data_IF_745769810282
#
_entry.id   IF_745769810282
#
_cell.length_a   1.000
_cell.length_b   1.000
_cell.length_c   1.000
_cell.angle_alpha   90.00
_cell.angle_beta   90.00
_cell.angle_gamma   90.00
#
_symmetry.space_group_name_H-M   'P 1'
#
loop_
_entity.id
_entity.type
_entity.pdbx_description
1 polymer ?
#
# COMPACT_ATOMS: atom_id res chain seq x y z
N UNK A 1 5.72 6.18 -16.98
CA UNK A 1 7.04 5.98 -16.17
C UNK A 1 8.30 5.10 -17.01
N UNK A 2 9.51 4.99 -16.85
CA UNK A 2 10.35 5.04 -17.86
C UNK A 2 10.88 3.34 -17.41
N UNK A 3 10.08 2.13 -16.83
CA UNK A 3 10.24 0.96 -16.43
C UNK A 3 10.17 0.30 -17.37
N UNK A 4 11.20 -0.86 -18.01
CA UNK A 4 10.79 -1.88 -18.30
C UNK A 4 10.69 -3.25 -18.00
N UNK A 5 9.28 -4.00 -18.07
CA UNK A 5 9.61 -4.96 -17.41
C UNK A 5 9.45 -6.34 -18.71
N UNK A 6 10.04 -6.99 -18.70
CA UNK A 6 9.78 -8.78 -19.47
C UNK A 6 10.21 -9.48 -18.59
N UNK A 7 9.48 -10.34 -19.04
CA UNK A 7 9.19 -11.82 -18.08
C UNK A 7 10.60 -12.79 -19.12
N UNK A 8 11.44 -13.39 -17.97
CA UNK A 8 12.95 -14.16 -18.09
C UNK A 8 12.75 -15.70 -17.92
N UNK A 9 12.95 -16.45 -18.89
CA UNK A 9 12.29 -17.98 -19.00
C UNK A 9 13.29 -18.48 -17.47
N UNK A 10 14.54 -17.81 -16.69
CA UNK A 10 14.98 -18.74 -15.18
C UNK A 10 14.62 -17.64 -14.38
N UNK A 11 14.32 -16.44 -14.48
CA UNK A 11 14.86 -15.93 -13.54
C UNK A 11 13.18 -15.25 -12.94
N UNK A 12 11.98 -15.34 -13.98
CA UNK A 12 10.75 -15.05 -14.06
C UNK A 12 10.52 -13.19 -14.38
N UNK A 13 9.94 -12.81 -13.73
CA UNK A 13 9.39 -11.35 -14.06
C UNK A 13 10.16 -10.27 -13.56
N UNK A 14 11.31 -9.53 -14.81
CA UNK A 14 12.53 -8.93 -14.28
C UNK A 14 11.82 -7.25 -14.61
N UNK A 15 12.37 -6.51 -13.66
CA UNK A 15 11.88 -4.95 -14.03
C UNK A 15 13.53 -3.81 -14.14
N UNK A 16 13.43 -3.34 -15.58
CA UNK A 16 14.99 -2.83 -15.47
C UNK A 16 14.76 -1.22 -16.07
N UNK A 17 15.88 -0.50 -15.86
CA UNK A 17 15.51 0.74 -16.73
C UNK A 17 17.47 0.67 -16.83
N UNK A 18 17.80 1.43 -17.92
CA UNK A 18 18.67 1.86 -18.14
C UNK A 18 19.18 3.23 -17.92
N UNK A 19 20.16 4.08 -17.57
CA UNK A 19 20.41 5.29 -17.91
C UNK A 19 22.34 5.82 -18.20
N UNK A 20 21.76 6.84 -19.23
CA UNK A 20 23.43 7.15 -19.80
C UNK A 20 23.78 8.95 -19.77
N UNK A 21 24.73 9.09 -19.78
CA UNK A 21 25.21 10.31 -19.94
C UNK A 21 27.01 10.57 -20.79
N UNK A 22 27.23 10.90 -21.59
CA UNK A 22 28.76 10.78 -22.16
C UNK A 22 29.29 10.71 -21.13
N UNK A 23 30.34 9.73 -21.11
CA UNK A 23 31.32 9.56 -20.35
C UNK A 23 31.09 8.25 -19.24
N UNK A 24 29.04 7.84 -19.16
CA UNK A 24 28.90 7.28 -18.49
C UNK A 24 27.81 6.22 -18.80
N UNK A 25 27.46 4.63 -17.95
CA UNK A 25 26.48 3.89 -18.32
C UNK A 25 26.00 3.54 -16.98
N UNK A 26 24.61 3.06 -16.76
CA UNK A 26 24.11 2.71 -15.79
C UNK A 26 23.03 1.73 -16.46
N UNK A 27 22.58 0.31 -15.35
CA UNK A 27 21.84 -0.27 -15.19
C UNK A 27 21.35 -0.81 -14.36
N UNK A 28 19.83 -0.62 -13.68
CA UNK A 28 18.94 -1.31 -12.92
C UNK A 28 18.72 -2.85 -13.43
N UNK A 29 18.08 -3.60 -12.26
CA UNK A 29 17.46 -4.93 -12.84
C UNK A 29 16.69 -5.35 -11.80
N UNK A 30 15.81 -5.63 -11.34
CA UNK A 30 15.40 -6.54 -10.11
C UNK A 30 14.20 -7.61 -10.43
N UNK A 31 14.36 -8.21 -9.54
CA UNK A 31 13.44 -9.33 -9.55
C UNK A 31 12.35 -9.40 -8.20
N UNK A 32 10.74 -8.58 -8.91
CA UNK A 32 10.03 -8.39 -7.53
C UNK A 32 9.75 -9.62 -6.69
N UNK A 33 9.18 -10.55 -7.74
CA UNK A 33 8.90 -12.21 -6.96
C UNK A 33 10.32 -12.41 -6.16
N UNK A 34 11.45 -11.72 -6.03
CA UNK A 34 12.75 -12.45 -5.41
C UNK A 34 12.88 -10.85 -4.37
N UNK A 35 12.48 -10.19 -4.65
CA UNK A 35 13.05 -9.23 -3.55
C UNK A 35 14.54 -8.67 -4.02
N UNK A 36 15.15 -9.05 -4.90
CA UNK A 36 16.74 -8.74 -5.25
C UNK A 36 16.86 -8.13 -6.34
N UNK A 37 17.80 -7.67 -6.61
CA UNK A 37 18.47 -6.77 -7.78
C UNK A 37 19.81 -6.51 -7.89
N UNK A 38 20.12 -6.14 -9.20
CA UNK A 38 21.56 -5.44 -9.41
C UNK A 38 20.92 -4.23 -10.15
N UNK A 39 22.57 -3.76 -9.72
CA UNK A 39 22.52 -2.25 -10.24
C UNK A 39 24.02 -2.11 -10.45
N UNK A 40 24.41 -1.85 -11.84
CA UNK A 40 25.93 -1.56 -12.41
C UNK A 40 26.07 -0.07 -12.60
N UNK A 41 26.78 0.62 -12.24
CA UNK A 41 27.19 1.88 -12.95
C UNK A 41 28.88 1.90 -13.53
N UNK A 42 29.14 2.58 -14.54
CA UNK A 42 30.37 2.64 -14.79
C UNK A 42 30.73 4.29 -15.72
N UNK A 43 31.88 4.69 -15.74
CA UNK A 43 32.39 5.92 -16.44
C UNK A 43 32.81 5.45 -17.54
N UNK A 44 32.23 4.45 -18.40
CA UNK A 44 32.28 4.17 -19.84
C UNK A 44 30.78 4.53 -20.21
N UNK A 45 30.94 5.36 -21.78
CA UNK A 45 29.48 5.72 -22.16
C UNK A 45 29.84 4.43 -23.36
N UNK A 46 28.30 4.12 -23.26
CA UNK A 46 27.63 2.90 -24.25
C UNK A 46 28.48 1.13 -23.54
N UNK A 47 29.28 1.30 -22.28
CA UNK A 47 29.19 0.20 -21.54
C UNK A 47 28.04 -0.94 -21.57
N UNK A 48 28.20 -1.95 -21.57
CA UNK A 48 27.05 -3.26 -21.62
C UNK A 48 26.56 -3.26 -20.61
N UNK A 49 26.00 -2.66 -19.56
CA UNK A 49 25.26 -2.40 -17.84
C UNK A 49 24.34 -3.41 -17.71
N UNK A 50 23.45 -3.38 -18.98
CA UNK A 50 22.26 -4.20 -19.14
C UNK A 50 22.48 -5.39 -19.36
N UNK A 51 23.50 -5.99 -19.84
CA UNK A 51 24.32 -7.06 -19.41
C UNK A 51 24.71 -7.84 -18.54
N UNK A 52 25.70 -6.90 -18.11
CA UNK A 52 26.19 -7.27 -16.78
C UNK A 52 25.00 -7.18 -15.26
N UNK A 53 24.30 -6.50 -15.37
CA UNK A 53 23.10 -6.79 -14.37
C UNK A 53 22.20 -8.23 -14.82
N UNK A 54 21.82 -8.43 -16.01
CA UNK A 54 21.52 -9.35 -16.53
C UNK A 54 21.88 -11.03 -15.95
N UNK A 55 23.63 -10.85 -16.78
CA UNK A 55 24.22 -11.94 -16.44
C UNK A 55 24.85 -12.23 -14.60
N UNK A 56 24.85 -11.28 -14.12
CA UNK A 56 24.92 -11.47 -12.52
C UNK A 56 23.86 -11.98 -12.14
N UNK A 57 22.33 -11.68 -12.20
CA UNK A 57 21.15 -12.08 -11.81
C UNK A 57 21.30 -13.85 -12.27
N UNK A 58 21.41 -14.19 -13.29
CA UNK A 58 21.45 -15.51 -13.86
C UNK A 58 22.76 -16.16 -13.28
N UNK A 59 23.66 -15.50 -13.08
CA UNK A 59 24.87 -16.42 -11.97
C UNK A 59 24.63 -16.50 -10.57
N UNK A 60 23.24 -15.72 -10.03
CA UNK A 60 23.30 -15.95 -8.57
C UNK A 60 22.16 -17.07 -8.56
N UNK A 61 21.12 -17.12 -9.96
CA UNK A 61 20.30 -18.47 -9.69
C UNK A 61 20.56 -19.59 -10.15
N UNK A 62 21.60 -19.41 -10.84
CA UNK A 62 22.24 -20.85 -11.55
C UNK A 62 23.02 -21.50 -9.94
N UNK A 63 23.60 -20.71 -8.94
CA UNK A 63 24.26 -20.74 -8.17
C UNK A 63 23.73 -21.09 -6.65
N UNK A 64 22.31 -21.03 -7.14
CA UNK A 64 21.01 -21.25 -6.01
C UNK A 64 21.15 -20.19 -5.15
N UNK A 65 21.43 -18.98 -5.37
CA UNK A 65 21.43 -17.61 -4.55
C UNK A 65 20.18 -16.62 -4.63
N UNK A 66 19.16 -17.20 -5.46
CA UNK A 66 18.40 -16.72 -5.22
C UNK A 66 17.15 -17.25 -4.52
N UNK A 67 17.21 -17.20 -2.96
CA UNK A 67 15.97 -17.92 -2.43
C UNK A 67 15.03 -16.94 -2.71
N UNK A 68 13.56 -17.08 -2.70
CA UNK A 68 12.58 -15.99 -2.26
C UNK A 68 12.45 -15.42 -0.98
N UNK A 69 12.69 -14.13 -1.19
CA UNK A 69 12.90 -13.33 0.33
C UNK A 69 11.48 -13.75 0.89
N UNK A 70 12.65 -15.08 2.40
CA UNK A 70 11.69 -15.24 3.34
C UNK A 70 10.87 -13.97 4.02
N UNK A 71 9.95 -13.74 4.17
CA UNK A 71 9.00 -13.05 4.85
C UNK A 71 9.18 -13.68 6.55
N UNK A 72 10.26 -13.87 6.78
CA UNK A 72 10.82 -13.93 8.63
C UNK A 72 10.48 -12.61 9.33
N UNK A 73 9.80 -12.69 10.27
CA UNK A 73 9.38 -11.88 11.04
C UNK A 73 10.94 -10.90 11.75
N UNK A 74 10.82 -10.01 10.86
CA UNK A 74 11.86 -9.03 11.01
C UNK A 74 11.92 -8.09 12.76
N UNK A 75 12.46 -8.49 13.58
CA UNK A 75 12.93 -7.95 15.26
C UNK A 75 13.05 -6.74 15.10
N UNK A 76 13.59 -5.78 14.35
CA UNK A 76 13.31 -5.06 13.91
C UNK A 76 12.22 -4.12 13.41
N UNK A 77 11.89 -4.58 12.92
CA UNK A 77 10.44 -4.10 12.37
C UNK A 77 9.59 -3.98 13.69
N UNK A 78 9.41 -5.25 14.28
CA UNK A 78 8.04 -5.36 14.86
C UNK A 78 8.66 -4.36 16.59
N UNK A 79 10.14 -4.17 16.57
CA UNK A 79 10.57 -2.89 17.97
C UNK A 79 10.52 -1.81 17.18
N UNK A 80 10.37 -1.76 15.89
CA UNK A 80 9.56 -0.21 15.72
C UNK A 80 8.71 -0.04 15.47
N UNK A 81 7.54 -0.78 15.86
CA UNK A 81 6.53 -1.20 15.43
C UNK A 81 5.65 -0.96 17.10
N UNK A 82 6.36 -1.48 17.57
CA UNK A 82 5.80 -1.27 19.71
C UNK A 82 6.55 0.17 19.66
N UNK A 83 7.22 0.44 19.39
CA UNK A 83 8.05 1.94 19.81
C UNK A 83 7.42 3.22 19.39
N UNK A 84 6.50 3.08 17.83
CA UNK A 84 5.83 3.90 16.64
C UNK A 84 4.22 3.76 17.64
N UNK A 85 4.15 2.71 17.88
CA UNK A 85 2.62 2.60 18.61
C UNK A 85 2.58 3.29 19.66
N UNK A 86 3.47 3.55 21.12
CA UNK A 86 3.61 3.77 22.16
C UNK A 86 3.86 5.53 21.63
N UNK A 87 4.80 5.83 20.62
CA UNK A 87 4.86 7.14 20.41
C UNK A 87 3.72 7.40 20.14
N UNK A 88 3.30 7.15 19.12
CA UNK A 88 1.64 7.56 18.76
C UNK A 88 0.14 7.67 19.53
N UNK A 89 0.62 6.79 20.88
CA UNK A 89 -0.18 7.11 22.03
C UNK A 89 0.03 8.02 22.78
N UNK A 90 1.67 8.29 23.39
CA UNK A 90 1.94 9.53 24.12
C UNK A 90 3.05 9.89 24.09
N UNK A 91 3.32 10.97 23.08
CA UNK A 91 4.60 11.49 22.27
C UNK A 91 5.43 12.29 23.39
N UNK A 92 6.60 11.87 22.95
CA UNK A 92 7.96 12.16 23.93
C UNK A 92 8.73 12.17 23.32
N UNK A 93 9.46 14.03 22.95
CA UNK A 93 10.74 14.33 22.15
C UNK A 93 11.59 13.41 22.34
N UNK A 94 11.91 12.55 23.39
CA UNK A 94 13.33 12.41 23.43
C UNK A 94 13.30 10.80 22.72
N UNK A 95 12.33 10.21 23.66
CA UNK A 95 11.81 8.69 22.30
C UNK A 95 11.90 9.14 21.03
N UNK A 96 11.39 9.94 20.71
CA UNK A 96 11.09 9.74 19.00
C UNK A 96 12.48 10.49 18.66
N UNK A 97 13.65 11.29 19.24
CA UNK A 97 14.87 11.41 18.72
C UNK A 97 15.61 10.08 19.32
N UNK A 98 15.76 9.25 19.76
CA UNK A 98 15.89 7.70 19.61
C UNK A 98 15.58 6.23 18.59
N UNK A 99 14.60 7.31 18.16
CA UNK A 99 13.94 6.27 17.29
C UNK A 99 13.73 6.59 15.99
N UNK A 100 13.59 7.69 15.34
CA UNK A 100 14.30 8.08 14.25
C UNK A 100 15.10 8.71 13.31
N UNK A 101 15.49 8.28 12.00
CA UNK A 101 16.26 8.62 11.50
C UNK A 101 17.05 10.13 11.09
N UNK A 102 18.02 10.51 10.90
CA UNK A 102 18.35 11.94 11.03
C UNK A 102 17.27 12.63 9.52
N UNK A 103 17.23 11.99 8.78
CA UNK A 103 16.38 12.41 7.83
C UNK A 103 14.40 12.77 8.59
N UNK A 104 14.19 12.54 9.16
CA UNK A 104 12.48 12.07 9.80
C UNK A 104 12.31 13.69 9.82
N UNK A 105 12.85 14.17 10.99
CA UNK A 105 13.10 15.49 11.20
C UNK A 105 12.41 16.84 9.90
N UNK A 106 13.79 17.04 9.14
CA UNK A 106 13.44 17.69 7.79
C UNK A 106 12.82 17.29 7.21
N UNK A 107 12.42 16.26 7.01
CA UNK A 107 11.14 15.80 5.96
C UNK A 107 9.83 16.45 6.64
N UNK A 108 9.58 16.06 7.79
CA UNK A 108 8.01 17.10 8.70
C UNK A 108 8.62 16.99 9.82
N UNK A 109 8.47 18.00 10.53
CA UNK A 109 8.92 18.90 11.55
C UNK A 109 8.65 18.00 13.10
N UNK A 110 9.24 17.52 14.13
CA UNK A 110 8.91 16.63 15.43
C UNK A 110 7.18 17.69 16.12
N UNK A 111 7.14 19.05 15.87
CA UNK A 111 6.35 19.36 16.20
C UNK A 111 4.67 19.00 15.40
N UNK A 112 4.91 19.15 14.22
CA UNK A 112 3.98 18.73 13.62
C UNK A 112 3.45 17.20 14.05
N UNK A 113 4.63 16.51 13.51
CA UNK A 113 3.75 14.80 14.22
C UNK A 113 3.68 14.74 15.81
N UNK A 114 4.14 15.64 16.24
CA UNK A 114 3.54 15.63 17.62
C UNK A 114 1.77 15.92 17.90
N UNK A 115 1.55 16.90 16.57
CA UNK A 115 0.05 17.33 16.91
C UNK A 115 -0.71 16.11 15.92
N UNK A 116 -0.03 15.47 15.15
CA UNK A 116 -0.61 14.75 14.23
C UNK A 116 -0.82 13.65 15.10
N UNK A 117 0.05 13.11 16.24
CA UNK A 117 -0.18 11.97 17.08
C UNK A 117 -1.41 12.43 17.81
N UNK A 118 -1.38 13.41 18.68
CA UNK A 118 -2.36 14.27 19.04
C UNK A 118 -3.71 14.15 19.31
N UNK A 119 -3.82 14.23 17.47
CA UNK A 119 -5.12 14.05 16.79
C UNK A 119 -5.71 12.61 16.58
N UNK A 120 -4.17 11.53 16.68
CA UNK A 120 -4.47 10.06 16.04
C UNK A 120 -5.38 9.93 17.44
N UNK A 121 -4.44 9.76 18.24
CA UNK A 121 -4.97 9.42 19.93
C UNK A 121 -6.16 9.89 20.21
N UNK A 122 -6.85 11.62 20.01
CA UNK A 122 -7.99 11.93 20.07
C UNK A 122 -8.98 10.94 19.06
N UNK A 123 -8.66 10.52 17.87
CA UNK A 123 -10.03 10.09 17.33
C UNK A 123 -9.95 8.65 17.47
N UNK A 124 -8.89 7.59 18.02
CA UNK A 124 -8.63 5.88 17.99
C UNK A 124 -7.98 5.65 19.61
N UNK A 125 -8.30 6.57 20.66
CA UNK A 125 -7.83 6.24 21.91
C UNK A 125 -5.61 5.88 21.86
N UNK A 126 -5.44 5.06 22.91
CA UNK A 126 -4.49 4.40 23.02
C UNK A 126 -4.26 3.42 22.07
N UNK A 127 -3.14 3.15 21.55
CA UNK A 127 -3.00 2.59 20.44
C UNK A 127 -2.05 1.32 20.57
N UNK A 128 -2.12 -0.26 20.63
CA UNK A 128 -1.90 -1.40 20.43
C UNK A 128 -1.07 -2.45 18.91
N UNK A 129 0.16 -2.51 19.18
CA UNK A 129 0.29 -3.64 18.34
C UNK A 129 -0.79 -4.72 18.15
N UNK A 130 -1.25 -4.68 16.94
CA UNK A 130 -2.36 -5.76 16.86
C UNK A 130 -1.56 -7.13 16.31
N UNK A 131 -0.81 -6.62 15.22
CA UNK A 131 0.00 -7.47 13.66
C UNK A 131 1.15 -6.70 13.43
N UNK A 132 2.14 -7.15 12.95
CA UNK A 132 3.54 -6.56 12.29
C UNK A 132 3.54 -7.69 10.42
N UNK A 133 3.24 -7.19 9.60
CA UNK A 133 3.21 -7.81 8.11
C UNK A 133 4.43 -7.20 7.58
N UNK A 134 5.90 -8.32 7.55
CA UNK A 134 6.88 -7.53 6.93
C UNK A 134 6.54 -8.22 5.78
N UNK A 135 7.09 -6.75 4.56
CA UNK A 135 7.18 -6.66 2.97
C UNK A 135 8.68 -7.44 3.21
N UNK A 136 9.66 -6.69 3.60
CA UNK A 136 11.37 -6.84 3.72
C UNK A 136 11.39 -6.90 4.95
N UNK A 137 12.98 -7.02 5.40
CA UNK A 137 13.68 -7.38 6.41
C UNK A 137 13.90 -5.78 7.26
N UNK A 138 13.52 -4.78 6.43
CA UNK A 138 13.66 -3.13 6.94
C UNK A 138 12.21 -2.48 6.45
N UNK A 139 11.15 -3.04 5.66
CA UNK A 139 9.97 -2.29 5.39
C UNK A 139 8.91 -3.42 5.69
N UNK A 140 7.82 -2.99 6.41
CA UNK A 140 6.60 -3.05 6.66
C UNK A 140 5.51 -2.44 7.13
N UNK A 141 4.46 -3.22 7.01
CA UNK A 141 3.38 -2.81 8.15
C UNK A 141 2.37 -3.01 9.29
N UNK A 142 2.68 -2.45 9.86
CA UNK A 142 2.06 -2.28 11.40
C UNK A 142 0.76 -2.30 11.49
N UNK A 143 -0.24 -3.19 11.92
CA UNK A 143 -1.77 -3.05 12.40
C UNK A 143 -1.69 -3.22 13.98
N UNK A 144 -1.91 -1.16 13.97
CA UNK A 144 -2.28 -0.86 15.40
C UNK A 144 -3.94 -0.76 15.95
N UNK A 145 -4.63 -1.72 16.64
CA UNK A 145 -5.69 -2.00 17.53
C UNK A 145 -5.62 -0.36 18.60
N UNK A 146 -7.17 0.29 18.05
CA UNK A 146 -7.56 1.09 18.68
C UNK A 146 -8.71 1.36 19.74
N UNK A 147 -9.22 2.51 20.45
CA UNK A 147 -10.76 1.78 21.02
C UNK A 147 -11.70 2.04 19.83
N UNK A 148 -11.45 2.73 19.40
CA UNK A 148 -12.18 3.63 18.21
C UNK A 148 -12.16 3.13 16.28
N UNK A 149 -11.52 1.93 16.16
CA UNK A 149 -11.00 1.80 15.29
C UNK A 149 -9.96 1.33 14.87
N UNK A 150 -8.73 1.16 14.27
CA UNK A 150 -7.51 0.64 13.78
C UNK A 150 -6.59 1.29 13.04
N UNK A 151 -5.31 1.77 13.30
CA UNK A 151 -4.52 2.38 12.37
C UNK A 151 -3.06 1.44 11.34
N UNK A 152 -3.12 1.79 10.46
CA UNK A 152 -2.46 0.86 9.82
C UNK A 152 -0.92 1.64 9.68
N UNK A 153 0.12 1.76 9.70
CA UNK A 153 1.76 2.06 9.94
C UNK A 153 2.46 1.67 9.27
N UNK A 154 2.60 1.94 7.98
CA UNK A 154 3.76 1.64 6.74
C UNK A 154 4.94 2.07 7.72
N UNK A 155 6.17 0.96 7.75
CA UNK A 155 7.12 1.44 8.12
C UNK A 155 8.06 0.95 7.64
N UNK A 156 9.22 1.95 7.34
CA UNK A 156 10.53 1.96 6.87
C UNK A 156 11.73 2.33 7.70
N UNK A 157 12.73 1.37 7.85
CA UNK A 157 13.72 1.40 8.68
C UNK A 157 15.13 1.77 7.61
N UNK A 158 15.96 2.69 8.27
CA UNK A 158 17.55 2.47 7.57
C UNK A 158 18.05 1.64 8.02
N UNK A 159 18.71 1.12 6.56
CA UNK A 159 19.54 0.07 6.53
C UNK A 159 21.26 0.27 7.42
N UNK A 160 20.38 0.88 8.90
CA UNK A 160 21.78 1.19 9.46
C UNK A 160 22.06 0.21 10.96
N UNK A 161 23.23 0.00 11.42
CA UNK A 161 23.37 -1.21 12.53
C UNK A 161 22.18 -0.95 13.16
N UNK A 162 21.63 0.40 14.09
CA UNK A 162 20.59 0.67 14.96
C UNK A 162 19.43 0.41 14.24
N UNK A 163 18.93 0.43 12.99
CA UNK A 163 17.79 -0.04 12.38
C UNK A 163 16.56 1.55 12.55
N UNK A 164 16.61 2.27 12.84
CA UNK A 164 16.33 3.70 13.17
C UNK A 164 15.12 4.04 12.28
N UNK A 165 13.71 4.40 12.38
CA UNK A 165 12.75 4.60 11.49
C UNK A 165 13.00 5.80 10.34
N UNK A 166 13.28 5.45 9.41
CA UNK A 166 13.49 6.55 8.32
C UNK A 166 12.02 6.75 7.69
N UNK A 167 11.44 6.26 7.40
CA UNK A 167 9.95 6.66 6.98
C UNK A 167 8.78 6.10 7.82
N UNK A 168 7.90 6.85 7.88
CA UNK A 168 6.63 6.38 8.73
C UNK A 168 5.35 6.85 8.01
N UNK A 169 4.02 6.23 7.36
CA UNK A 169 2.85 6.79 6.92
C UNK A 169 1.84 5.64 7.67
N UNK A 170 0.85 7.35 8.63
CA UNK A 170 -0.05 6.40 9.35
C UNK A 170 -1.71 6.75 8.29
N UNK A 171 -1.92 5.37 8.35
CA UNK A 171 -3.68 5.44 7.69
C UNK A 171 -4.44 4.98 9.30
N UNK A 172 -5.72 5.66 9.16
CA UNK A 172 -6.53 6.04 9.83
C UNK A 172 -7.69 4.79 9.10
N UNK A 173 -8.14 3.53 10.11
CA UNK A 173 -8.99 2.99 9.92
C UNK A 173 -10.53 2.74 10.55
N UNK A 174 -11.12 3.81 10.37
CA UNK A 174 -11.91 3.89 11.06
C UNK A 174 -13.78 2.71 10.93
N UNK A 175 -13.90 2.14 11.75
CA UNK A 175 -15.45 1.65 11.02
C UNK A 175 -16.53 2.34 9.73
N UNK A 176 -16.50 1.71 8.83
CA UNK A 176 -17.50 2.80 7.84
C UNK A 176 -18.98 2.94 8.35
N UNK A 177 -19.70 3.49 8.20
CA UNK A 177 -21.02 4.01 8.58
C UNK A 177 -21.60 2.54 7.83
N UNK A 178 -22.71 2.38 8.95
CA UNK A 178 -24.00 1.07 8.25
C UNK A 178 -24.21 1.96 6.67
N UNK A 179 -25.01 3.15 6.83
CA UNK A 179 -25.30 3.37 5.45
C UNK A 179 -24.11 3.28 3.82
N UNK A 180 -22.84 3.54 4.73
CA UNK A 180 -22.05 3.22 3.25
C UNK A 180 -22.00 1.41 3.13
N UNK A 181 -21.87 0.76 4.33
CA UNK A 181 -21.55 -0.30 3.68
C UNK A 181 -22.91 -1.39 3.31
N UNK A 182 -23.91 -0.77 3.41
CA UNK A 182 -25.66 -1.26 2.80
C UNK A 182 -25.18 -0.82 1.54
N UNK A 183 -25.07 0.13 1.38
CA UNK A 183 -25.00 0.95 -0.40
C UNK A 183 -23.69 0.45 -0.68
N UNK A 184 -22.66 -0.22 -0.13
CA UNK A 184 -21.48 -0.89 -0.92
C UNK A 184 -21.95 -2.49 -1.31
N UNK A 185 -22.34 -3.05 -0.33
CA UNK A 185 -23.20 -4.35 -0.56
C UNK A 185 -24.07 -4.30 -1.85
N UNK A 186 -24.84 -3.23 -1.77
CA UNK A 186 -26.07 -3.28 -3.05
C UNK A 186 -25.27 -2.74 -4.60
N UNK A 187 -24.62 -2.38 -4.25
CA UNK A 187 -23.41 -2.11 -5.30
C UNK A 187 -22.50 -3.10 -6.02
N UNK A 188 -21.95 -3.95 -4.99
CA UNK A 188 -21.56 -4.98 -5.50
C UNK A 188 -22.17 -6.07 -5.92
N UNK A 189 -23.52 -6.29 -5.37
CA UNK A 189 -24.67 -7.31 -6.16
C UNK A 189 -24.97 -6.78 -7.57
N UNK A 190 -25.54 -5.55 -7.44
CA UNK A 190 -25.70 -4.86 -8.83
C UNK A 190 -24.38 -5.77 -10.21
N UNK A 191 -23.13 -6.01 -9.72
CA UNK A 191 -22.20 -5.77 -11.00
C UNK A 191 -22.30 -7.44 -11.64
N UNK A 192 -22.96 -8.42 -11.11
CA UNK A 192 -23.50 -9.27 -11.95
C UNK A 192 -24.46 -9.01 -13.49
N UNK A 193 -25.37 -8.16 -12.38
CA UNK A 193 -26.38 -7.51 -13.97
C UNK A 193 -26.89 -6.25 -13.25
N UNK A 194 -25.80 -5.17 -14.32
CA UNK A 194 -25.94 -4.01 -13.22
C UNK A 194 -27.24 -3.64 -14.12
N UNK A 195 -28.38 -2.47 -13.44
CA UNK A 195 -29.52 -1.90 -13.63
C UNK A 195 -29.43 -0.71 -13.61
N UNK A 196 -29.67 0.33 -14.86
CA UNK A 196 -29.30 2.01 -14.62
C UNK A 196 -30.11 2.46 -14.20
N UNK A 197 -31.61 2.27 -13.74
CA UNK A 197 -32.06 2.98 -13.03
C UNK A 197 -31.88 2.87 -11.30
N UNK A 198 -31.77 1.20 -10.91
CA UNK A 198 -31.32 0.91 -9.85
C UNK A 198 -30.12 1.96 -9.36
N UNK A 199 -28.88 1.94 -10.44
CA UNK A 199 -27.95 2.45 -10.08
C UNK A 199 -28.07 3.84 -9.98
N UNK A 200 -28.71 4.63 -10.79
CA UNK A 200 -29.12 5.70 -10.80
C UNK A 200 -29.74 6.53 -9.76
N UNK A 201 -30.69 5.54 -8.89
CA UNK A 201 -31.12 5.93 -7.25
C UNK A 201 -29.78 5.79 -6.43
N UNK A 202 -28.98 4.49 -6.63
CA UNK A 202 -27.69 4.46 -5.86
C UNK A 202 -26.57 5.89 -5.62
N UNK A 203 -26.75 5.88 -7.10
CA UNK A 203 -25.25 7.00 -7.24
C UNK A 203 -25.58 8.62 -6.85
N UNK A 204 -24.80 9.48 -7.00
CA UNK A 204 -25.03 10.44 -6.94
C UNK A 204 -25.45 10.92 -8.72
N UNK A 205 -26.00 11.99 -8.56
CA UNK A 205 -27.27 12.50 -9.62
C UNK A 205 -25.83 13.32 -10.70
N UNK A 206 -24.69 13.18 -10.49
CA UNK A 206 -24.13 13.85 -11.48
C UNK A 206 -22.64 12.71 -12.15
N UNK A 207 -23.15 11.00 -11.26
CA UNK A 207 -22.51 9.96 -11.98
C UNK A 207 -22.82 9.89 -13.42
N UNK A 208 -21.50 8.72 -14.28
CA UNK A 208 -21.82 8.69 -15.43
C UNK A 208 -22.30 6.85 -15.17
N UNK A 209 -23.54 6.57 -14.77
CA UNK A 209 -24.24 6.02 -14.20
C UNK A 209 -23.79 4.45 -15.77
N UNK A 210 -23.74 4.81 -17.00
CA UNK A 210 -23.50 3.88 -17.80
C UNK A 210 -21.79 3.43 -17.67
N UNK A 211 -21.46 4.09 -17.83
CA UNK A 211 -19.89 3.83 -17.19
C UNK A 211 -19.50 3.48 -16.13
N UNK A 212 -20.24 3.45 -15.01
CA UNK A 212 -20.63 2.74 -13.60
C UNK A 212 -20.70 1.25 -14.14
N UNK A 213 -21.80 0.77 -14.82
CA UNK A 213 -22.40 -0.18 -14.94
C UNK A 213 -21.51 -1.15 -16.06
N UNK A 214 -21.10 -0.41 -16.99
CA UNK A 214 -20.07 -1.55 -17.69
C UNK A 214 -18.80 -1.69 -16.65
N UNK A 215 -18.09 -0.84 -15.72
CA UNK A 215 -16.97 -1.20 -15.02
C UNK A 215 -17.15 -2.17 -14.18
N UNK A 216 -18.59 -2.06 -13.36
CA UNK A 216 -19.13 -3.47 -12.55
C UNK A 216 -19.17 -4.58 -13.37
N UNK A 217 -20.07 -4.88 -14.54
CA UNK A 217 -20.03 -5.68 -15.45
C UNK A 217 -18.60 -6.20 -15.70
N UNK A 218 -17.95 -5.27 -15.91
CA UNK A 218 -16.17 -5.79 -16.59
C UNK A 218 -15.80 -6.44 -15.15
N UNK A 219 -15.81 -6.06 -13.54
CA UNK A 219 -15.59 -6.53 -12.36
C UNK A 219 -16.06 -7.80 -12.51
N UNK A 220 -17.17 -8.01 -12.88
CA UNK A 220 -17.95 -9.49 -12.33
C UNK A 220 -17.49 -10.61 -13.16
N UNK A 221 -17.32 -10.01 -14.86
CA UNK A 221 -16.55 -10.96 -15.71
C UNK A 221 -15.36 -11.46 -15.59
N UNK A 222 -14.25 -10.76 -15.09
CA UNK A 222 -13.25 -10.40 -14.52
C UNK A 222 -12.81 -11.60 -13.28
N UNK A 223 -13.48 -10.97 -12.24
CA UNK A 223 -13.88 -11.58 -10.74
C UNK A 223 -14.50 -12.59 -10.08
N UNK A 224 -15.85 -12.98 -11.33
CA UNK A 224 -16.70 -13.68 -10.66
C UNK A 224 -17.87 -12.88 -9.95
N UNK A 225 -18.46 -13.54 -8.97
CA UNK A 225 -19.55 -13.26 -7.89
C UNK A 225 -18.50 -12.26 -6.80
N UNK A 226 -19.14 -11.09 -6.53
CA UNK A 226 -18.55 -9.63 -5.81
C UNK A 226 -19.30 -9.68 -4.24
N UNK A 227 -18.34 -9.97 -3.05
CA UNK A 227 -18.97 -9.32 -1.78
C UNK A 227 -17.69 -8.47 -1.27
N UNK A 228 -18.87 -8.00 -0.95
CA UNK A 228 -17.86 -6.65 0.51
C UNK A 228 -16.96 -7.30 1.51
N UNK A 229 -15.65 -7.32 1.12
CA UNK A 229 -15.18 -7.65 2.55
C UNK A 229 -14.04 -6.78 3.74
N UNK A 230 -13.15 -6.82 3.83
CA UNK A 230 -12.81 -5.84 5.06
C UNK A 230 -12.74 -4.48 4.51
N UNK A 231 -12.61 -3.47 5.94
CA UNK A 231 -12.44 -1.98 5.33
C UNK A 231 -10.47 -1.88 5.30
N UNK A 232 -10.20 -1.60 4.18
CA UNK A 232 -8.73 -0.99 3.86
C UNK A 232 -8.11 0.21 4.28
N UNK A 233 -9.27 1.23 4.33
CA UNK A 233 -8.41 2.58 4.49
C UNK A 233 -10.41 3.57 4.93
N UNK A 234 -10.71 4.30 5.67
CA UNK A 234 -11.72 4.68 6.08
C UNK A 234 -11.19 5.47 7.59
N UNK A 235 -11.16 7.05 6.83
CA UNK A 235 -11.49 8.34 7.78
C UNK A 235 -12.13 8.58 8.45
N UNK A 236 -13.33 8.35 8.36
CA UNK A 236 -14.63 8.53 8.89
C UNK A 236 -15.31 9.76 8.20
N UNK A 237 -16.39 10.32 8.06
CA UNK A 237 -17.27 11.34 7.62
C UNK A 237 -16.24 12.42 8.03
N UNK A 238 -15.97 13.40 6.79
CA UNK A 238 -15.24 14.96 6.84
C UNK A 238 -16.54 15.75 7.29
N UNK A 239 -15.89 17.11 7.16
CA UNK A 239 -16.70 18.09 7.25
C UNK A 239 -17.91 18.58 6.51
N UNK A 240 -18.05 18.40 5.65
CA UNK A 240 -19.47 18.02 4.82
C UNK A 240 -20.44 16.87 5.03
N UNK A 241 -19.86 15.95 6.17
CA UNK A 241 -20.64 14.60 5.88
C UNK A 241 -20.00 13.64 4.92
N UNK A 242 -19.13 13.93 3.99
CA UNK A 242 -18.85 13.12 3.13
C UNK A 242 -18.10 11.98 3.33
N UNK A 243 -18.22 10.41 3.27
CA UNK A 243 -17.38 9.71 4.35
C UNK A 243 -16.75 8.73 2.92
N UNK A 244 -15.64 8.84 3.07
CA UNK A 244 -14.33 8.03 2.02
C UNK A 244 -14.21 7.14 2.41
N UNK A 245 -14.35 5.98 1.66
CA UNK A 245 -13.33 4.05 2.36
C UNK A 245 -12.58 3.55 0.71
N UNK A 246 -12.16 3.01 1.30
CA UNK A 246 -11.66 1.85 0.09
C UNK A 246 -12.16 0.79 1.11
N UNK A 247 -12.62 -0.28 0.44
CA UNK A 247 -13.26 -1.53 0.86
C UNK A 247 -12.60 -3.09 -0.50
N UNK A 248 -12.03 -3.64 0.46
CA UNK A 248 -11.91 -5.30 -0.50
C UNK A 248 -12.89 -5.41 -0.57
N UNK A 249 -13.15 -6.09 -1.95
CA UNK A 249 -14.12 -6.79 -2.41
C UNK A 249 -13.48 -8.19 -2.90
N UNK A 250 -14.02 -9.28 -2.27
CA UNK A 250 -13.79 -10.73 -2.67
C UNK A 250 -14.27 -10.92 -3.60
N UNK A 251 -14.25 -11.67 -4.67
CA UNK A 251 -14.41 -12.21 -6.29
C UNK A 251 -13.87 -13.97 -6.24
N UNK A 252 -14.20 -14.35 -6.87
CA UNK A 252 -14.44 -16.26 -6.88
C UNK A 252 -13.10 -15.99 -7.47
N UNK A 253 -12.37 -15.16 -8.46
CA UNK A 253 -10.69 -15.24 -8.98
C UNK A 253 -9.85 -13.87 -8.76
N UNK A 254 -9.95 -13.68 -7.62
CA UNK A 254 -9.26 -12.57 -6.80
C UNK A 254 -9.96 -11.83 -6.43
N UNK A 255 -9.13 -10.59 -5.68
CA UNK A 255 -9.57 -9.47 -5.09
C UNK A 255 -9.49 -7.90 -5.65
N UNK A 256 -10.75 -6.83 -5.15
CA UNK A 256 -10.60 -6.07 -5.81
C UNK A 256 -10.66 -5.08 -4.86
N UNK A 257 -9.66 -3.77 -4.52
CA UNK A 257 -9.66 -2.34 -3.69
C UNK A 257 -10.89 -1.78 -4.33
N UNK A 258 -11.75 -1.33 -3.57
CA UNK A 258 -13.12 -0.80 -4.17
C UNK A 258 -12.91 0.56 -3.60
N UNK A 259 -12.96 1.99 -4.40
CA UNK A 259 -12.97 3.31 -3.52
C UNK A 259 -14.26 3.28 -3.57
N UNK A 260 -15.25 3.95 -2.55
CA UNK A 260 -16.14 4.93 -2.91
C UNK A 260 -16.34 5.77 -1.58
N UNK A 261 -17.15 6.74 -1.92
CA UNK A 261 -17.83 8.16 -1.47
C UNK A 261 -19.08 8.08 -0.97
N UNK A 262 -19.82 7.78 0.09
CA UNK A 262 -21.09 8.34 0.37
C UNK A 262 -21.26 9.87 0.75
N UNK A 263 -21.82 10.24 0.09
CA UNK A 263 -22.33 11.96 0.36
C UNK A 263 -23.94 12.10 0.06
N UNK A 264 -24.56 12.56 0.92
CA UNK A 264 -25.93 13.22 1.27
C UNK A 264 -26.62 11.33 0.86
N UNK A 265 -26.31 10.62 1.15
CA UNK A 265 -27.12 9.20 1.20
C UNK A 265 -27.00 8.32 0.01
N UNK A 266 -26.17 9.18 -0.82
CA UNK A 266 -25.93 8.42 -2.53
C UNK A 266 -24.32 8.14 -2.53
N UNK A 267 -24.01 6.63 -3.28
CA UNK A 267 -22.40 7.10 -3.54
C UNK A 267 -22.16 7.49 -4.52
N UNK A 268 -21.15 7.69 -4.89
CA UNK A 268 -20.03 7.26 -5.73
C UNK A 268 -18.65 6.62 -5.64
N UNK A 269 -18.41 5.82 -6.98
CA UNK A 269 -17.40 4.95 -7.14
C UNK A 269 -16.40 5.54 -7.94
N UNK A 270 -15.48 6.16 -6.74
CA UNK A 270 -14.09 6.94 -7.21
C UNK A 270 -13.05 5.91 -7.86
N UNK A 271 -13.03 4.41 -7.97
CA UNK A 271 -12.17 3.71 -8.00
C UNK A 271 -12.48 2.10 -8.35
N UNK A 272 -12.10 1.30 -9.14
CA UNK A 272 -11.96 -0.24 -8.93
C UNK A 272 -10.62 -0.67 -9.41
N UNK A 273 -9.54 -1.29 -8.49
CA UNK A 273 -8.49 -1.67 -8.38
C UNK A 273 -7.90 -2.69 -8.38
N UNK A 274 -8.04 -3.67 -9.17
CA UNK A 274 -7.29 -5.63 -9.09
C UNK A 274 -6.63 -5.52 -8.35
N UNK A 275 -6.18 -6.23 -7.50
CA UNK A 275 -5.57 -7.10 -6.89
C UNK A 275 -3.94 -7.70 -7.38
N UNK A 276 -2.94 -7.69 -7.34
CA UNK A 276 -2.01 -8.80 -7.83
C UNK A 276 -2.19 -9.72 -6.95
N UNK A 277 -2.19 -10.81 -7.79
CA UNK A 277 -2.92 -12.20 -7.01
C UNK A 277 -0.99 -12.27 -6.05
N UNK A 278 -1.42 -13.11 -4.83
CA UNK A 278 -0.04 -13.39 -3.66
C UNK A 278 1.18 -14.16 -4.52
#
# INVERSE_FOLDING_TARGET
MGLEVREHLQLGATVTHSGGLPGFASNMRWLPGRGIGAIAVTNLTYAPMSVLTRDLLELLHDRGALSPAASAPAPALERAARELAALLSAWDPARAAGLFADNVAPDDSLDRRAAAAAALRERHGALKVDAVAPDRATRGDAHLAGERGRVRVEIELAPLAAMPVQRYVVTSILPPSAALLESAGRLAQLAAAPDPPVLAALLETTADVHGVAQQLAAAHTLFGRLTVGPVVECAGPDASGAERAILRWHGERGDLDVTLTLSAGRLRLDRLAPRPLP
#
